data_IF_641622606664
#
_entry.id   IF_641622606664
#
_cell.length_a   1.000
_cell.length_b   1.000
_cell.length_c   1.000
_cell.angle_alpha   90.00
_cell.angle_beta   90.00
_cell.angle_gamma   90.00
#
_symmetry.space_group_name_H-M   'P 1'
#
loop_
_entity.id
_entity.type
_entity.pdbx_description
1 polymer ?
#
# COMPACT_ATOMS: atom_id res chain seq x y z
N UNK A 1 -29.52 6.71 -16.73
CA UNK A 1 -30.18 6.07 -17.41
C UNK A 1 -29.57 6.63 -18.89
N UNK A 2 -28.98 5.83 -19.36
CA UNK A 2 -28.11 6.16 -21.13
C UNK A 2 -28.77 5.52 -21.96
N UNK A 3 -29.87 6.43 -22.72
CA UNK A 3 -30.51 5.51 -24.14
C UNK A 3 -29.49 5.05 -24.89
N UNK A 4 -29.47 3.69 -24.64
CA UNK A 4 -29.06 3.15 -26.27
C UNK A 4 -29.86 3.16 -27.07
N UNK A 5 -29.80 4.22 -27.80
CA UNK A 5 -29.97 4.77 -29.22
C UNK A 5 -29.47 3.08 -30.48
N UNK A 6 -30.22 2.10 -30.33
CA UNK A 6 -30.08 1.16 -31.72
C UNK A 6 -30.20 2.04 -32.80
N UNK A 7 -28.98 2.56 -33.23
CA UNK A 7 -28.86 2.66 -34.93
C UNK A 7 -29.37 1.71 -35.51
N UNK A 8 -30.38 0.78 -36.09
CA UNK A 8 -30.37 -0.50 -37.15
C UNK A 8 -29.79 0.55 -38.40
N UNK A 9 -28.50 -0.17 -39.13
CA UNK A 9 -28.49 0.67 -39.92
C UNK A 9 -28.83 0.29 -41.46
N UNK A 10 -29.52 0.66 -42.27
CA UNK A 10 -30.40 0.82 -43.10
C UNK A 10 -29.08 -0.18 -44.23
N UNK A 11 -28.68 -0.13 -44.32
CA UNK A 11 -27.37 -0.85 -44.93
C UNK A 11 -27.82 -2.83 -45.03
N UNK A 12 -27.88 -3.23 -43.51
CA UNK A 12 -27.92 -4.56 -43.25
C UNK A 12 -29.45 -4.74 -43.43
N UNK A 13 -30.21 -3.68 -43.91
CA UNK A 13 -31.63 -3.99 -44.44
C UNK A 13 -31.90 -4.30 -45.91
N UNK A 14 -30.51 -3.44 -46.65
CA UNK A 14 -30.24 -3.46 -47.88
C UNK A 14 -29.98 -5.03 -48.60
N UNK A 15 -28.50 -5.41 -47.46
CA UNK A 15 -27.98 -6.15 -47.75
C UNK A 15 -28.96 -7.57 -47.52
N UNK A 16 -29.81 -7.69 -46.45
CA UNK A 16 -30.72 -8.69 -46.31
C UNK A 16 -31.62 -9.15 -47.07
N UNK A 17 -32.29 -7.57 -47.66
CA UNK A 17 -33.16 -7.88 -48.86
C UNK A 17 -32.24 -8.15 -49.98
N UNK A 18 -31.13 -7.86 -50.60
CA UNK A 18 -30.85 -8.56 -52.05
C UNK A 18 -30.41 -10.41 -51.45
N UNK A 19 -29.75 -10.71 -49.85
CA UNK A 19 -29.40 -11.99 -50.02
C UNK A 19 -30.93 -12.78 -49.98
N UNK A 20 -31.98 -12.41 -49.52
CA UNK A 20 -32.86 -13.19 -49.62
C UNK A 20 -34.17 -13.46 -50.40
N UNK A 21 -33.60 -12.79 -51.36
CA UNK A 21 -33.90 -13.33 -52.93
C UNK A 21 -33.62 -14.71 -53.94
N UNK A 22 -34.10 -15.59 -54.42
CA UNK A 22 -33.86 -16.98 -54.45
C UNK A 22 -32.75 -17.19 -55.57
N UNK A 23 -32.72 -15.83 -56.49
CA UNK A 23 -31.44 -15.32 -57.85
C UNK A 23 -31.48 -13.52 -57.71
N UNK A 24 -30.66 -12.79 -57.20
CA UNK A 24 -30.27 -11.66 -56.95
C UNK A 24 -29.52 -11.14 -57.98
N UNK A 25 -30.37 -10.41 -58.56
CA UNK A 25 -30.08 -9.84 -59.47
C UNK A 25 -28.43 -9.20 -59.25
N UNK A 26 -27.12 -9.43 -60.51
CA UNK A 26 -25.84 -9.07 -60.43
C UNK A 26 -25.82 -7.36 -59.95
N UNK A 27 -26.56 -6.71 -60.75
CA UNK A 27 -26.80 -5.55 -60.55
C UNK A 27 -27.29 -4.65 -58.95
N UNK A 28 -28.04 -5.36 -58.43
CA UNK A 28 -28.11 -5.32 -56.80
C UNK A 28 -27.14 -5.81 -56.08
N UNK A 29 -26.31 -7.06 -56.17
CA UNK A 29 -25.35 -7.11 -55.64
C UNK A 29 -24.38 -6.08 -56.03
N UNK A 30 -23.67 -5.52 -57.10
CA UNK A 30 -22.96 -4.79 -57.50
C UNK A 30 -23.16 -3.10 -56.32
N UNK A 31 -24.47 -3.01 -56.52
CA UNK A 31 -24.97 -1.96 -55.66
C UNK A 31 -24.67 -2.35 -54.00
N UNK A 32 -24.99 -3.16 -53.64
CA UNK A 32 -25.01 -3.55 -51.87
C UNK A 32 -23.31 -3.48 -51.35
N UNK A 33 -22.77 -3.95 -52.96
CA UNK A 33 -21.17 -4.34 -52.42
C UNK A 33 -20.74 -2.76 -52.44
N UNK A 34 -20.90 -1.88 -53.26
CA UNK A 34 -20.61 -0.57 -53.25
C UNK A 34 -21.03 0.39 -51.97
N UNK A 35 -22.06 0.13 -51.59
CA UNK A 35 -22.46 0.61 -50.28
C UNK A 35 -21.89 0.01 -49.54
N UNK A 36 -21.87 -1.02 -49.22
CA UNK A 36 -20.81 -1.73 -47.66
C UNK A 36 -19.43 -1.52 -48.17
N UNK A 37 -18.57 -1.30 -49.33
CA UNK A 37 -17.17 -0.16 -49.53
C UNK A 37 -17.37 0.97 -48.83
N UNK A 38 -18.22 1.48 -49.00
CA UNK A 38 -18.56 3.37 -48.92
C UNK A 38 -18.60 3.18 -47.01
N UNK A 39 -19.42 2.49 -46.49
CA UNK A 39 -19.64 2.44 -45.34
C UNK A 39 -18.38 2.54 -44.24
N UNK A 40 -17.65 0.84 -45.13
CA UNK A 40 -16.38 0.80 -44.18
C UNK A 40 -15.09 1.58 -44.68
N UNK A 41 -15.29 2.63 -45.46
CA UNK A 41 -14.63 3.60 -45.65
C UNK A 41 -15.18 4.75 -44.75
N UNK A 42 -15.88 4.68 -44.42
CA UNK A 42 -16.81 5.89 -43.73
C UNK A 42 -16.61 5.40 -42.27
N UNK A 43 -16.50 4.42 -41.46
CA UNK A 43 -16.31 3.43 -40.29
C UNK A 43 -14.39 3.73 -39.95
N UNK A 44 -14.02 3.57 -41.14
CA UNK A 44 -12.00 3.67 -41.08
C UNK A 44 -11.98 4.97 -40.81
N UNK A 45 -12.88 5.80 -41.26
CA UNK A 45 -12.34 7.65 -40.66
C UNK A 45 -12.80 8.03 -39.79
N UNK A 46 -13.77 7.73 -39.39
CA UNK A 46 -14.33 7.71 -37.84
C UNK A 46 -13.49 7.09 -36.83
N UNK A 47 -13.08 5.91 -37.15
CA UNK A 47 -12.22 5.55 -36.45
C UNK A 47 -10.91 5.99 -36.01
N UNK A 48 -10.33 6.58 -37.54
CA UNK A 48 -8.86 7.21 -37.41
C UNK A 48 -9.45 8.71 -36.40
N UNK A 49 -10.17 9.16 -36.41
CA UNK A 49 -10.79 10.96 -35.99
C UNK A 49 -10.75 10.45 -34.45
N UNK A 50 -11.23 9.43 -33.71
CA UNK A 50 -11.71 9.25 -32.96
C UNK A 50 -10.38 8.63 -32.22
N UNK A 51 -9.28 7.88 -32.71
CA UNK A 51 -7.85 7.55 -32.48
C UNK A 51 -7.01 9.20 -32.34
N UNK A 52 -7.36 10.16 -32.90
CA UNK A 52 -6.31 11.24 -32.79
C UNK A 52 -6.69 12.20 -31.86
N UNK A 53 -8.42 12.23 -31.77
CA UNK A 53 -8.74 12.72 -30.70
C UNK A 53 -8.41 11.96 -29.29
N UNK A 54 -8.19 10.69 -28.94
CA UNK A 54 -7.90 10.28 -28.16
C UNK A 54 -6.75 10.35 -27.81
N UNK A 55 -5.80 10.25 -28.83
CA UNK A 55 -4.52 11.11 -28.59
C UNK A 55 -4.12 11.97 -28.41
N UNK A 56 -4.74 12.86 -28.97
CA UNK A 56 -4.73 14.81 -28.47
C UNK A 56 -5.31 14.87 -27.28
N UNK A 57 -6.50 13.95 -26.10
CA UNK A 57 -6.61 13.97 -24.90
C UNK A 57 -5.72 13.38 -24.04
N UNK A 58 -5.06 12.58 -24.84
CA UNK A 58 -3.71 11.70 -23.90
C UNK A 58 -2.87 12.44 -23.89
N UNK A 59 -2.63 13.40 -24.84
CA UNK A 59 -1.56 14.42 -24.91
C UNK A 59 -1.45 15.65 -24.49
N UNK A 60 -2.44 15.96 -23.79
CA UNK A 60 -3.90 17.33 -22.95
C UNK A 60 -3.48 17.06 -21.94
N UNK A 61 -3.62 15.42 -21.54
CA UNK A 61 -3.82 14.98 -20.05
C UNK A 61 -2.28 14.91 -19.38
N UNK A 62 -1.49 14.45 -20.31
CA UNK A 62 0.14 14.00 -19.75
C UNK A 62 0.67 15.63 -20.09
N UNK A 63 0.47 16.89 -20.68
CA UNK A 63 1.04 17.96 -20.08
C UNK A 63 0.88 18.53 -19.04
N UNK A 64 -0.52 18.60 -18.62
CA UNK A 64 -1.17 19.27 -17.43
C UNK A 64 -0.94 18.14 -16.31
N UNK A 65 0.36 18.02 -15.34
CA UNK A 65 0.45 17.86 -14.00
C UNK A 65 0.11 16.60 -13.61
N UNK A 66 1.13 15.65 -13.39
CA UNK A 66 0.60 14.41 -12.75
C UNK A 66 -0.06 14.16 -11.32
N UNK A 67 -1.20 14.76 -11.75
CA UNK A 67 -2.13 13.93 -10.24
C UNK A 67 -2.84 13.02 -11.03
N UNK A 68 -2.67 11.76 -11.09
CA UNK A 68 -3.41 10.45 -11.32
C UNK A 68 -5.04 10.85 -10.49
N UNK A 69 -5.67 11.01 -10.99
CA UNK A 69 -7.33 11.06 -10.64
C UNK A 69 -7.24 9.80 -10.91
N UNK A 70 -7.30 8.82 -10.08
CA UNK A 70 -8.29 8.00 -9.49
C UNK A 70 -9.49 8.41 -9.06
N UNK A 71 -10.81 8.19 -9.59
CA UNK A 71 -12.32 8.35 -9.47
C UNK A 71 -12.27 7.89 -8.04
N UNK A 72 -11.68 8.52 -7.00
CA UNK A 72 -11.95 7.70 -5.77
C UNK A 72 -13.20 9.00 -5.41
N UNK A 73 -14.27 8.60 -5.02
CA UNK A 73 -14.85 9.17 -4.08
C UNK A 73 -14.27 9.63 -2.62
N UNK A 74 -14.12 10.52 -1.93
CA UNK A 74 -13.44 11.27 -1.19
C UNK A 74 -13.66 9.96 0.04
N UNK A 75 -12.90 9.48 0.31
CA UNK A 75 -13.21 8.26 1.57
C UNK A 75 -14.15 8.89 2.55
N UNK A 76 -15.21 7.98 3.40
CA UNK A 76 -16.51 8.35 3.84
C UNK A 76 -16.12 9.64 5.09
N UNK A 77 -14.77 9.29 5.70
CA UNK A 77 -14.70 10.40 6.91
C UNK A 77 -14.54 11.31 6.55
N UNK A 78 -14.11 11.52 5.25
CA UNK A 78 -13.73 13.26 4.68
C UNK A 78 -14.95 13.96 4.81
N UNK A 79 -16.20 13.01 4.05
CA UNK A 79 -17.27 13.57 4.24
C UNK A 79 -17.85 13.72 5.84
N UNK A 80 -17.14 13.34 6.88
CA UNK A 80 -17.78 14.07 8.09
C UNK A 80 -17.24 15.30 8.25
N UNK A 81 -18.39 16.32 8.37
CA UNK A 81 -18.10 17.79 8.26
C UNK A 81 -17.55 18.27 9.42
N UNK A 82 -17.45 17.74 10.92
CA UNK A 82 -17.11 17.59 11.66
C UNK A 82 -15.29 17.37 11.96
N UNK A 83 -14.58 16.59 11.27
CA UNK A 83 -13.55 16.02 10.98
C UNK A 83 -12.74 17.37 10.15
N UNK A 84 -12.97 17.95 9.26
CA UNK A 84 -12.75 19.08 8.46
C UNK A 84 -11.69 19.70 8.79
N UNK A 85 -11.49 20.45 9.94
CA UNK A 85 -10.80 21.37 10.35
C UNK A 85 -9.41 20.44 10.75
N UNK A 86 -9.94 19.42 11.62
CA UNK A 86 -8.49 18.57 11.68
C UNK A 86 -7.81 17.53 11.11
N UNK A 87 -8.42 17.50 9.45
CA UNK A 87 -8.01 16.58 8.70
C UNK A 87 -5.97 16.45 8.36
N UNK A 88 -5.60 17.80 8.46
CA UNK A 88 -4.02 17.67 8.49
C UNK A 88 -3.52 17.17 9.75
N UNK A 89 -4.44 17.19 11.14
CA UNK A 89 -3.47 16.35 12.14
C UNK A 89 -4.04 15.49 12.54
N UNK A 90 -5.15 14.98 11.93
CA UNK A 90 -5.32 13.45 11.91
C UNK A 90 -4.54 12.84 10.62
N UNK A 91 -4.11 13.23 9.52
CA UNK A 91 -2.77 12.79 8.81
C UNK A 91 -1.75 12.83 9.27
N UNK A 92 -1.38 13.11 9.97
CA UNK A 92 0.40 13.73 10.66
C UNK A 92 -0.06 12.50 11.94
N UNK A 93 -0.98 12.74 12.84
CA UNK A 93 -0.63 12.24 13.84
C UNK A 93 -0.54 10.44 13.82
N UNK A 94 -1.66 10.24 12.66
CA UNK A 94 -1.93 8.89 12.59
C UNK A 94 -1.35 7.99 11.51
N UNK A 95 -0.20 8.83 10.87
CA UNK A 95 1.47 8.32 10.47
C UNK A 95 2.22 8.51 11.81
N UNK A 96 2.23 9.32 12.39
CA UNK A 96 2.99 9.26 13.46
C UNK A 96 3.10 8.02 14.44
N UNK A 97 1.74 7.51 15.02
CA UNK A 97 1.26 6.72 15.70
C UNK A 97 1.26 5.50 15.21
N UNK A 98 1.12 5.48 14.00
CA UNK A 98 1.70 4.22 12.96
C UNK A 98 3.39 3.48 12.70
N UNK A 99 4.04 4.50 12.51
CA UNK A 99 5.07 4.41 12.53
C UNK A 99 5.89 4.25 13.93
N UNK A 100 5.55 5.26 14.85
CA UNK A 100 6.13 4.61 15.82
C UNK A 100 5.33 3.62 17.02
N UNK A 101 4.50 3.42 16.83
CA UNK A 101 3.72 2.59 18.68
C UNK A 101 2.64 1.58 17.59
N UNK A 102 2.08 1.47 16.32
CA UNK A 102 1.18 0.90 16.20
C UNK A 102 0.96 0.23 14.61
N UNK A 103 2.17 -0.03 14.02
CA UNK A 103 2.10 -0.70 12.65
C UNK A 103 1.08 -0.83 11.90
N UNK A 104 0.30 -2.19 12.48
CA UNK A 104 -1.19 -2.97 11.94
C UNK A 104 -1.95 -1.95 11.97
N UNK A 105 -1.97 -0.79 12.99
CA UNK A 105 -3.34 -0.25 13.70
C UNK A 105 -4.16 -1.33 14.59
N UNK A 106 -4.62 -1.10 15.78
CA UNK A 106 -5.29 -1.52 16.33
C UNK A 106 -6.77 -0.90 16.68
N UNK A 107 -7.76 -2.04 16.18
CA UNK A 107 -9.36 -1.47 16.51
C UNK A 107 -9.58 -0.96 17.39
N UNK A 108 -9.40 -2.09 18.16
CA UNK A 108 -10.25 -2.37 19.83
C UNK A 108 -9.65 -1.53 20.62
N UNK A 109 -8.61 -0.64 20.23
CA UNK A 109 -8.19 0.75 21.10
C UNK A 109 -9.17 2.27 20.97
N UNK A 110 -9.82 2.07 19.94
CA UNK A 110 -10.68 3.01 19.60
C UNK A 110 -12.45 2.83 19.60
N UNK A 111 -12.96 3.50 20.37
CA UNK A 111 -14.79 3.97 20.79
C UNK A 111 -14.07 3.78 22.02
N UNK A 112 -13.32 4.04 22.87
CA UNK A 112 -13.16 3.53 24.14
C UNK A 112 -12.99 4.83 25.13
N UNK A 113 -12.96 5.02 26.26
CA UNK A 113 -12.81 6.23 26.80
C UNK A 113 -10.86 6.80 26.73
N UNK A 114 -10.67 7.00 27.57
CA UNK A 114 -9.20 7.16 28.01
C UNK A 114 -9.07 6.34 29.25
N UNK A 115 -8.18 5.28 29.64
CA UNK A 115 -8.11 4.14 30.60
C UNK A 115 -7.31 4.84 31.79
N UNK A 116 -7.77 5.17 32.95
CA UNK A 116 -7.36 5.48 34.26
C UNK A 116 -6.04 4.89 34.25
N UNK A 117 -6.03 3.74 34.47
CA UNK A 117 -4.87 3.07 34.68
C UNK A 117 -3.95 2.42 33.52
N UNK A 118 -2.58 3.05 33.31
CA UNK A 118 -1.98 2.85 32.32
C UNK A 118 -0.72 1.27 32.39
N UNK A 119 -1.28 0.39 31.75
CA UNK A 119 -0.59 -0.86 32.18
C UNK A 119 1.44 -0.45 31.92
N UNK A 120 1.83 -0.63 32.96
CA UNK A 120 3.59 -1.37 32.59
C UNK A 120 3.72 -1.80 31.67
N UNK A 121 4.93 -1.80 31.35
CA UNK A 121 6.53 -2.23 29.80
C UNK A 121 6.01 -3.85 30.34
N UNK A 122 5.90 -4.53 31.20
CA UNK A 122 5.67 -5.49 31.53
C UNK A 122 4.25 -6.35 31.14
N UNK A 123 3.51 -5.68 32.16
CA UNK A 123 1.56 -5.93 32.24
C UNK A 123 1.04 -5.51 30.75
N UNK A 124 1.69 -5.18 30.25
CA UNK A 124 0.58 -4.61 28.82
C UNK A 124 1.23 -5.79 27.86
N UNK A 125 1.66 -6.92 27.84
CA UNK A 125 1.59 -8.23 27.49
C UNK A 125 1.19 -9.38 28.42
N UNK A 126 0.55 -9.39 29.28
CA UNK A 126 -0.22 -10.34 29.46
C UNK A 126 -1.12 -10.61 29.43
N UNK A 127 -1.87 -9.79 28.84
CA UNK A 127 -3.34 -9.81 28.50
C UNK A 127 -3.82 -9.03 27.37
N UNK A 128 -5.21 -9.04 26.42
CA UNK A 128 -5.35 -8.52 25.32
C UNK A 128 -5.76 -6.88 26.28
N UNK A 129 -6.60 -7.10 27.05
CA UNK A 129 -6.97 -6.38 27.70
C UNK A 129 -6.36 -5.25 27.93
N UNK A 130 -4.99 -5.73 29.19
CA UNK A 130 -3.69 -4.91 29.30
C UNK A 130 -3.08 -4.36 28.22
N UNK A 131 -2.73 -5.20 27.08
CA UNK A 131 -2.57 -4.25 25.63
C UNK A 131 -3.31 -2.68 25.20
N UNK A 132 -4.71 -3.52 25.11
CA UNK A 132 -5.85 -2.68 24.80
C UNK A 132 -5.79 -1.49 25.76
N UNK A 133 -5.66 -1.32 26.72
CA UNK A 133 -6.13 -0.02 27.32
C UNK A 133 -4.25 0.64 27.39
N UNK A 134 -3.16 0.01 26.89
CA UNK A 134 -1.76 0.34 26.62
C UNK A 134 -1.84 0.84 25.41
N UNK A 135 -2.47 0.52 24.75
CA UNK A 135 -2.54 1.37 23.27
C UNK A 135 -3.56 2.40 22.77
N UNK A 136 -4.38 2.05 23.75
CA UNK A 136 -5.67 3.35 23.54
C UNK A 136 -5.48 4.72 24.44
N UNK A 137 -3.89 4.25 25.51
CA UNK A 137 -3.74 5.30 26.34
C UNK A 137 -2.92 6.44 25.45
N UNK A 138 -2.20 5.06 24.40
CA UNK A 138 -1.11 5.98 23.16
C UNK A 138 -1.95 6.78 22.11
N UNK A 139 -3.07 6.15 21.58
CA UNK A 139 -3.97 7.33 21.18
C UNK A 139 -4.50 8.75 21.87
N UNK A 140 -4.62 8.71 22.98
CA UNK A 140 -4.85 9.81 23.37
C UNK A 140 -3.88 10.47 23.80
N UNK A 141 -2.53 10.09 23.83
CA UNK A 141 -0.76 11.03 23.62
C UNK A 141 -1.28 11.61 22.44
N UNK A 142 -0.88 10.87 21.50
CA UNK A 142 -0.98 11.05 20.39
C UNK A 142 -1.63 12.59 19.66
N UNK A 143 -2.66 12.17 20.05
CA UNK A 143 -4.63 13.33 19.48
C UNK A 143 -4.46 14.02 20.36
N UNK A 144 -4.76 15.60 20.21
CA UNK A 144 -4.70 16.83 20.58
C UNK A 144 -6.06 16.51 21.72
N UNK A 145 -6.50 17.02 22.71
CA UNK A 145 -7.60 17.12 23.71
C UNK A 145 -8.50 17.43 22.73
N UNK A 146 -8.23 18.40 22.26
CA UNK A 146 -9.99 18.62 21.61
C UNK A 146 -10.37 17.47 20.37
N UNK A 147 -9.77 16.60 20.01
CA UNK A 147 -10.24 15.34 19.18
C UNK A 147 -10.41 14.33 20.20
N UNK A 148 -10.37 14.23 21.39
CA UNK A 148 -10.33 12.97 22.40
C UNK A 148 -11.87 12.62 21.97
N UNK A 149 -13.10 13.29 22.29
CA UNK A 149 -14.61 12.88 22.23
C UNK A 149 -15.03 12.42 20.64
N UNK A 150 -13.77 12.45 19.61
CA UNK A 150 -14.00 11.60 18.66
C UNK A 150 -13.35 10.29 18.25
N UNK A 151 -11.90 10.30 19.44
CA UNK A 151 -11.57 8.87 19.83
C UNK A 151 -12.80 8.43 20.68
N UNK A 152 -13.31 8.97 21.25
CA UNK A 152 -14.42 7.81 22.20
C UNK A 152 -15.62 7.24 21.58
N UNK A 153 -16.15 7.96 20.40
CA UNK A 153 -17.55 8.46 20.03
C UNK A 153 -17.43 8.14 18.62
N UNK A 154 -16.62 8.63 17.55
CA UNK A 154 -16.93 8.58 16.28
C UNK A 154 -16.09 7.24 15.56
N UNK A 155 -16.99 6.76 15.09
CA UNK A 155 -16.72 5.72 13.96
C UNK A 155 -15.71 6.27 12.70
N UNK A 156 -16.06 6.96 12.59
CA UNK A 156 -15.29 8.15 10.68
C UNK A 156 -14.07 8.60 11.44
N UNK A 157 -13.66 9.03 12.91
CA UNK A 157 -12.52 9.30 13.53
C UNK A 157 -11.52 8.04 13.69
N UNK A 158 -12.22 6.65 13.66
CA UNK A 158 -11.61 5.59 13.59
C UNK A 158 -11.46 4.98 12.44
N UNK A 159 -12.13 5.01 11.35
CA UNK A 159 -12.06 4.68 10.05
C UNK A 159 -10.68 5.81 9.08
N UNK A 160 -11.01 7.22 9.63
CA UNK A 160 -10.10 7.44 9.08
C UNK A 160 -8.41 7.62 9.48
N UNK A 161 -8.51 7.61 11.20
CA UNK A 161 -7.00 7.07 11.41
C UNK A 161 -6.41 5.51 11.25
N UNK A 162 -7.31 4.68 10.76
CA UNK A 162 -6.92 3.28 10.55
C UNK A 162 -6.52 3.31 9.00
N UNK A 163 -7.36 3.82 7.93
CA UNK A 163 -7.19 4.47 6.95
C UNK A 163 -5.89 5.06 6.25
N UNK A 164 -5.29 5.68 7.12
CA UNK A 164 -4.12 6.58 7.37
C UNK A 164 -3.14 6.10 7.95
N UNK A 165 -3.15 4.99 8.52
CA UNK A 165 -2.08 4.03 8.81
C UNK A 165 -2.09 3.21 7.91
N UNK A 166 -3.20 2.41 7.02
CA UNK A 166 -3.19 1.71 6.10
C UNK A 166 -2.33 1.65 4.96
N UNK A 167 -2.32 3.14 4.69
CA UNK A 167 -1.81 3.91 3.04
C UNK A 167 -0.45 4.05 3.74
N UNK A 168 -0.13 5.03 4.84
CA UNK A 168 1.15 4.85 5.16
C UNK A 168 2.19 3.98 5.00
N UNK A 169 1.59 2.23 5.77
CA UNK A 169 2.28 1.60 5.64
C UNK A 169 2.39 0.82 4.18
N UNK A 170 1.52 0.52 3.40
CA UNK A 170 1.45 0.56 2.16
C UNK A 170 2.49 1.88 1.30
N UNK A 171 2.76 2.46 1.67
CA UNK A 171 4.16 3.13 1.28
C UNK A 171 5.37 2.56 1.81
N UNK A 172 5.29 3.09 2.63
CA UNK A 172 6.92 2.15 3.28
C UNK A 172 7.10 1.15 3.13
N UNK A 173 6.14 -0.05 2.89
CA UNK A 173 6.62 -1.48 2.51
C UNK A 173 7.22 -1.17 1.18
N UNK A 174 6.37 -0.12 0.21
CA UNK A 174 6.70 -0.41 -1.12
C UNK A 174 7.94 0.77 -1.01
N UNK A 175 8.31 1.38 -0.64
CA UNK A 175 9.59 2.23 -0.27
C UNK A 175 10.41 1.06 -0.12
N UNK A 176 10.75 0.70 1.18
CA UNK A 176 11.50 -0.56 1.47
C UNK A 176 11.42 -1.49 0.30
N UNK A 177 11.15 -2.14 -0.24
CA UNK A 177 11.00 -2.97 -1.48
C UNK A 177 11.90 -2.09 -2.37
N UNK A 178 11.85 -0.66 -2.69
CA UNK A 178 12.57 -0.14 -3.73
C UNK A 178 14.37 0.18 -2.94
N UNK A 179 14.33 0.37 -1.74
CA UNK A 179 15.23 0.23 -0.96
C UNK A 179 15.98 -1.36 -0.95
N UNK A 180 15.40 -2.42 -1.18
CA UNK A 180 15.95 -3.24 -0.50
C UNK A 180 17.46 -3.78 -0.82
N UNK A 181 17.87 -2.67 -2.17
CA UNK A 181 19.28 -3.28 -2.26
C UNK A 181 20.32 -2.56 -1.26
N UNK A 182 19.97 -1.50 -0.98
CA UNK A 182 20.83 -0.78 0.14
C UNK A 182 20.44 -0.99 1.39
N UNK A 183 19.30 -1.82 1.44
CA UNK A 183 18.90 -2.15 2.94
C UNK A 183 19.86 -3.65 3.04
N UNK A 184 20.16 -4.45 2.39
CA UNK A 184 20.61 -5.65 2.27
C UNK A 184 21.93 -5.84 1.39
N UNK A 185 22.57 -4.38 1.51
CA UNK A 185 24.17 -3.98 0.94
C UNK A 185 24.95 -5.33 1.93
N UNK A 186 25.90 -5.80 0.97
CA UNK A 186 27.11 -6.95 1.10
C UNK A 186 25.79 -8.62 1.26
N UNK A 187 24.79 -8.74 0.81
CA UNK A 187 24.13 -10.22 0.71
C UNK A 187 24.61 -10.50 -0.14
N UNK A 188 24.74 -10.02 -1.67
CA UNK A 188 25.22 -10.84 -2.70
C UNK A 188 23.37 -11.11 -3.09
N UNK A 189 22.28 -10.41 -2.99
CA UNK A 189 20.97 -10.75 -2.95
C UNK A 189 20.77 -10.28 -4.69
N UNK A 190 20.56 -11.00 -5.49
CA UNK A 190 20.30 -10.85 -7.02
C UNK A 190 19.22 -9.34 -7.16
N UNK A 191 19.50 -7.98 -7.52
CA UNK A 191 18.80 -7.08 -7.92
C UNK A 191 16.89 -7.22 -8.56
N UNK A 192 16.64 -8.79 -9.46
CA UNK A 192 16.07 -8.88 -9.71
C UNK A 192 14.93 -9.54 -8.42
N UNK A 193 15.43 -10.01 -6.96
CA UNK A 193 14.49 -10.24 -6.25
C UNK A 193 13.97 -8.48 -5.75
N UNK A 194 13.89 -8.02 -5.79
CA UNK A 194 13.53 -6.74 -5.19
C UNK A 194 12.17 -5.91 -6.46
N UNK A 195 12.08 -6.26 -7.59
CA UNK A 195 11.15 -6.49 -8.56
C UNK A 195 9.52 -7.17 -7.92
N UNK A 196 9.14 -6.37 -8.67
CA UNK A 196 7.24 -7.11 -7.68
C UNK A 196 6.87 -8.38 -8.43
N UNK A 197 7.49 -8.71 -9.41
CA UNK A 197 7.23 -9.78 -10.50
C UNK A 197 8.25 -11.41 -9.80
N UNK A 198 9.21 -10.64 -9.23
CA UNK A 198 9.92 -11.84 -8.55
C UNK A 198 9.84 -12.79 -7.56
N UNK A 199 9.29 -14.04 -7.56
CA UNK A 199 9.18 -14.84 -6.23
C UNK A 199 10.17 -15.26 -5.92
N UNK A 200 9.96 -14.64 -4.84
CA UNK A 200 11.36 -14.64 -3.68
C UNK A 200 10.97 -16.14 -3.18
N UNK A 201 10.18 -16.76 -3.27
CA UNK A 201 9.86 -17.95 -1.76
C UNK A 201 10.98 -18.93 -2.45
N UNK A 202 11.21 -19.14 -3.71
CA UNK A 202 12.54 -19.97 -4.48
C UNK A 202 14.09 -19.43 -4.41
N UNK A 203 14.13 -18.30 -4.00
CA UNK A 203 15.24 -17.54 -4.30
C UNK A 203 16.21 -18.02 -2.54
N UNK A 204 17.21 -18.65 -2.98
CA UNK A 204 17.77 -19.37 -1.86
C UNK A 204 18.49 -18.04 -1.00
N UNK A 205 18.72 -16.69 -2.13
CA UNK A 205 19.50 -15.76 -1.17
C UNK A 205 18.71 -14.99 -0.27
N UNK A 206 17.26 -14.95 -0.85
CA UNK A 206 16.27 -14.55 -0.02
C UNK A 206 15.89 -15.47 1.25
N UNK A 207 15.86 -16.60 0.79
CA UNK A 207 15.04 -17.33 2.00
C UNK A 207 16.74 -17.68 3.23
N UNK A 208 17.63 -17.32 2.70
CA UNK A 208 18.51 -17.32 4.06
C UNK A 208 18.58 -15.95 5.01
N UNK A 209 17.67 -15.35 4.53
CA UNK A 209 17.57 -14.28 5.42
C UNK A 209 16.52 -14.29 6.35
N UNK A 210 15.78 -15.45 6.37
CA UNK A 210 14.62 -15.94 6.99
C UNK A 210 15.19 -17.49 7.83
N UNK A 211 16.10 -18.20 7.13
CA UNK A 211 16.70 -18.89 7.86
C UNK A 211 17.83 -19.38 8.95
N UNK A 212 18.30 -19.42 10.06
CA UNK A 212 19.50 -19.27 11.08
C UNK A 212 20.24 -21.11 10.19
N UNK A 213 21.53 -21.12 9.67
CA UNK A 213 21.94 -21.96 9.45
C UNK A 213 23.47 -21.87 9.81
N UNK A 214 23.86 -22.45 10.95
CA UNK A 214 24.71 -22.78 11.62
C UNK A 214 25.81 -23.09 11.32
N UNK A 215 25.76 -23.94 10.38
CA UNK A 215 27.07 -24.37 9.09
C UNK A 215 27.14 -23.64 8.15
N UNK A 216 27.01 -22.74 7.49
CA UNK A 216 27.36 -21.77 6.71
C UNK A 216 28.22 -21.06 6.85
N UNK A 217 29.21 -20.67 6.19
CA UNK A 217 30.17 -19.38 5.96
C UNK A 217 29.21 -18.34 6.95
N UNK A 218 29.73 -17.76 7.84
CA UNK A 218 29.52 -16.32 8.33
C UNK A 218 28.78 -15.42 7.29
N UNK A 219 27.78 -14.85 6.90
CA UNK A 219 27.71 -13.50 6.84
C UNK A 219 27.78 -12.82 7.81
N UNK A 220 27.70 -11.17 7.32
CA UNK A 220 27.92 -10.01 7.76
C UNK A 220 26.64 -10.26 9.03
N UNK A 221 26.00 -10.53 8.31
CA UNK A 221 24.55 -11.09 9.29
C UNK A 221 24.15 -12.11 10.30
N UNK A 222 24.81 -13.31 9.21
CA UNK A 222 24.64 -14.50 10.10
C UNK A 222 25.64 -14.54 11.88
N UNK A 223 26.26 -13.29 12.04
CA UNK A 223 26.46 -12.66 13.32
C UNK A 223 24.90 -11.81 14.49
N UNK A 224 24.00 -12.32 13.22
CA UNK A 224 22.41 -11.64 14.16
C UNK A 224 21.38 -12.48 13.80
N UNK A 225 20.32 -12.50 14.69
CA UNK A 225 19.17 -13.55 14.65
C UNK A 225 18.60 -13.43 12.80
N UNK A 226 18.07 -13.89 12.39
CA UNK A 226 17.23 -14.08 11.19
C UNK A 226 16.20 -13.25 11.94
N UNK A 227 15.91 -12.59 11.00
CA UNK A 227 14.27 -11.58 11.71
C UNK A 227 13.41 -11.87 11.80
N UNK A 228 12.98 -13.11 11.88
CA UNK A 228 12.01 -13.50 12.09
C UNK A 228 12.04 -15.09 12.75
N UNK A 229 13.23 -15.65 12.89
CA UNK A 229 13.29 -16.89 14.23
C UNK A 229 14.26 -16.02 15.18
N UNK A 230 13.60 -15.19 16.17
CA UNK A 230 14.30 -15.34 17.86
C UNK A 230 14.14 -16.60 17.96
N UNK A 231 15.27 -17.13 18.53
CA UNK A 231 15.56 -17.88 19.34
C UNK A 231 15.55 -17.64 20.92
N UNK A 232 14.46 -17.76 21.30
CA UNK A 232 13.79 -17.04 22.31
C UNK A 232 14.88 -17.35 23.49
N UNK A 233 15.36 -18.39 23.72
CA UNK A 233 16.08 -19.44 24.38
C UNK A 233 17.64 -18.35 24.62
N UNK A 234 18.02 -18.27 23.39
CA UNK A 234 19.02 -17.18 23.57
C UNK A 234 19.08 -15.63 23.60
N UNK A 235 20.09 -15.01 24.14
CA UNK A 235 20.38 -13.56 23.95
C UNK A 235 19.17 -12.88 23.21
N UNK A 236 18.25 -12.28 23.59
CA UNK A 236 17.76 -11.33 22.13
C UNK A 236 18.50 -10.31 21.86
N UNK A 237 19.29 -9.56 22.58
CA UNK A 237 19.87 -8.27 22.60
C UNK A 237 21.24 -8.44 20.73
N UNK A 238 21.28 -9.33 20.00
CA UNK A 238 22.05 -9.20 19.39
C UNK A 238 21.01 -8.69 18.10
N UNK A 239 19.45 -9.14 17.96
CA UNK A 239 18.65 -8.62 17.17
C UNK A 239 18.11 -7.55 16.83
N UNK A 240 18.70 -6.52 17.82
CA UNK A 240 18.42 -5.20 17.42
C UNK A 240 20.05 -4.41 17.26
N UNK A 241 20.91 -5.12 17.21
CA UNK A 241 21.78 -4.44 16.30
C UNK A 241 21.94 -5.08 14.61
N UNK A 242 20.99 -5.62 14.36
CA UNK A 242 20.48 -5.98 12.44
C UNK A 242 20.48 -5.04 11.92
N UNK A 243 21.72 -4.99 11.05
CA UNK A 243 21.19 -3.38 10.44
C UNK A 243 20.71 -2.98 9.24
N UNK A 244 19.77 -4.49 9.20
CA UNK A 244 18.65 -4.49 8.09
C UNK A 244 17.57 -3.50 8.79
N UNK A 245 17.52 -3.72 10.02
CA UNK A 245 16.14 -3.15 11.14
C UNK A 245 16.58 -1.78 10.98
N UNK A 246 17.97 -1.55 11.54
CA UNK A 246 18.37 0.07 11.29
C UNK A 246 17.96 0.75 10.28
N UNK A 247 18.66 0.32 8.84
CA UNK A 247 18.10 0.98 8.07
C UNK A 247 16.71 1.09 7.64
N UNK A 248 15.54 0.23 7.84
CA UNK A 248 13.85 0.31 7.75
C UNK A 248 13.63 1.35 8.68
N UNK A 249 14.40 1.13 9.60
CA UNK A 249 13.70 2.41 10.68
C UNK A 249 14.33 3.76 10.20
N UNK A 250 15.53 4.10 9.85
CA UNK A 250 16.06 5.10 8.80
C UNK A 250 14.89 5.27 7.77
N UNK A 251 15.05 4.68 6.82
CA UNK A 251 14.31 4.66 5.60
C UNK A 251 12.27 4.71 6.07
N UNK A 252 12.21 4.64 7.51
CA UNK A 252 10.21 4.75 7.45
C UNK A 252 10.47 6.07 8.20
N UNK A 253 11.47 6.83 8.81
CA UNK A 253 11.31 8.28 9.04
C UNK A 253 11.88 9.09 8.09
N UNK A 254 12.91 8.76 7.52
CA UNK A 254 13.61 9.72 6.72
C UNK A 254 13.72 9.82 5.03
N UNK A 255 12.96 8.37 4.88
CA UNK A 255 13.31 8.10 3.49
C UNK A 255 14.46 7.68 2.91
N UNK A 256 14.67 7.67 1.60
CA UNK A 256 15.28 6.96 0.92
C UNK A 256 16.48 7.27 0.71
N UNK A 257 17.01 8.80 0.69
CA UNK A 257 18.12 9.62 0.66
C UNK A 257 18.89 9.55 2.03
N UNK A 258 18.05 9.53 3.10
CA UNK A 258 18.47 8.79 4.63
C UNK A 258 19.25 7.64 4.54
N UNK A 259 19.23 6.39 3.55
CA UNK A 259 20.23 5.16 3.08
C UNK A 259 21.59 5.56 2.26
N UNK A 260 21.29 6.42 1.72
CA UNK A 260 22.76 7.22 0.41
C UNK A 260 23.57 7.75 1.17
N UNK A 261 23.49 8.24 2.68
CA UNK A 261 24.69 8.79 3.39
C UNK A 261 24.46 10.64 2.96
N UNK A 262 23.23 10.67 2.13
CA UNK A 262 22.59 12.48 1.86
C UNK A 262 22.43 12.95 2.87
N UNK A 263 22.45 14.50 2.65
CA UNK A 263 22.06 15.40 3.76
C UNK A 263 20.46 14.61 3.78
N UNK A 264 19.88 14.80 5.40
CA UNK A 264 18.64 14.22 5.19
C UNK A 264 17.48 15.55 5.30
N UNK A 265 16.64 15.23 4.55
CA UNK A 265 15.33 15.83 3.89
C UNK A 265 14.98 16.49 4.85
N UNK A 266 15.25 17.95 5.13
CA UNK A 266 14.03 18.82 5.95
C UNK A 266 12.84 18.26 6.40
N UNK A 267 12.12 18.09 4.94
CA UNK A 267 10.94 17.66 5.03
C UNK A 267 10.45 16.26 5.39
N UNK A 268 11.48 15.47 5.64
CA UNK A 268 11.22 14.26 6.02
C UNK A 268 10.82 14.24 7.30
N UNK A 269 9.72 12.47 7.46
CA UNK A 269 9.03 12.51 8.45
C UNK A 269 9.52 12.84 10.35
N UNK A 270 10.76 11.96 10.12
CA UNK A 270 11.57 12.12 11.45
C UNK A 270 11.65 13.51 11.57
N UNK A 271 12.67 14.58 10.70
CA UNK A 271 12.59 16.06 10.61
C UNK A 271 10.97 16.73 11.51
N UNK A 272 10.45 16.22 11.25
CA UNK A 272 8.82 16.99 11.23
C UNK A 272 8.32 16.15 12.91
N UNK A 273 8.61 15.21 13.22
CA UNK A 273 8.04 14.74 14.15
C UNK A 273 9.03 15.04 15.17
N UNK A 274 10.31 15.16 15.06
CA UNK A 274 11.59 14.48 15.79
C UNK A 274 11.45 14.15 17.16
N UNK A 275 11.02 12.71 17.15
CA UNK A 275 11.38 11.48 17.90
C UNK A 275 12.52 11.50 18.81
N UNK A 276 12.31 11.57 20.07
CA UNK A 276 13.51 11.95 21.11
C UNK A 276 14.04 10.53 21.56
N UNK A 277 13.46 9.04 20.85
CA UNK A 277 13.43 7.72 21.29
C UNK A 277 12.62 6.80 20.28
N UNK A 278 13.75 5.57 20.04
CA UNK A 278 13.08 4.72 19.68
C UNK A 278 11.80 3.76 20.76
N UNK A 279 11.17 3.55 20.02
CA UNK A 279 9.74 2.85 20.66
C UNK A 279 9.67 1.57 20.09
N UNK A 280 9.34 1.14 20.54
CA UNK A 280 9.20 -0.85 20.58
C UNK A 280 7.89 -0.45 19.29
N UNK A 281 7.22 -0.29 19.10
CA UNK A 281 6.21 -0.40 17.46
C UNK A 281 7.18 0.30 16.30
N UNK A 282 8.17 0.80 16.07
CA UNK A 282 9.00 1.53 15.21
C UNK A 282 10.11 -0.21 14.50
N UNK A 283 10.17 -0.63 15.93
CA UNK A 283 11.38 -1.80 15.79
C UNK A 283 10.71 -2.90 15.56
N UNK A 284 9.31 -3.31 16.07
CA UNK A 284 8.35 -4.28 15.52
C UNK A 284 7.74 -3.58 13.76
N UNK A 285 7.97 -2.81 13.64
CA UNK A 285 7.12 -2.31 12.46
C UNK A 285 7.94 -2.63 11.08
N UNK A 286 9.24 -2.11 11.67
CA UNK A 286 10.87 -2.35 10.88
C UNK A 286 11.03 -4.18 10.65
N UNK A 287 10.87 -4.63 11.58
CA UNK A 287 11.28 -5.99 11.34
C UNK A 287 9.71 -6.40 10.79
N UNK A 288 8.86 -6.10 10.89
CA UNK A 288 7.61 -6.73 10.15
C UNK A 288 7.83 -6.14 8.64
N UNK A 289 8.38 -5.12 7.98
CA UNK A 289 8.80 -4.51 6.87
C UNK A 289 9.74 -5.66 6.45
N UNK A 290 10.86 -5.55 7.05
CA UNK A 290 11.93 -6.56 6.27
C UNK A 290 11.47 -8.30 6.18
N UNK A 291 10.81 -8.65 7.24
CA UNK A 291 9.91 -10.08 6.59
C UNK A 291 9.30 -9.76 5.53
N UNK A 292 8.22 -8.53 5.31
CA UNK A 292 7.37 -9.28 4.15
C UNK A 292 8.53 -8.86 3.20
N UNK A 293 9.42 -7.86 2.89
CA UNK A 293 10.50 -7.67 1.96
C UNK A 293 11.23 -9.00 1.44
N UNK A 294 11.44 -9.81 2.58
CA UNK A 294 12.21 -11.04 2.44
C UNK A 294 11.21 -12.35 1.85
N UNK A 295 10.08 -12.60 2.31
CA UNK A 295 9.30 -13.43 2.46
C UNK A 295 8.56 -13.58 0.99
N UNK A 296 7.91 -12.33 0.48
CA UNK A 296 7.00 -12.20 0.01
C UNK A 296 5.97 -13.59 -1.06
N UNK A 297 5.15 -13.81 0.41
CA UNK A 297 3.76 -13.88 0.06
C UNK A 297 3.05 -13.05 -0.51
N UNK A 298 2.39 -13.23 -1.77
CA UNK A 298 1.67 -11.89 -1.95
C UNK A 298 0.36 -11.85 -0.78
N UNK A 299 0.31 -10.52 0.24
CA UNK A 299 -0.50 -10.90 0.84
C UNK A 299 -2.14 -10.91 0.11
N UNK A 300 -2.63 -12.14 0.35
CA UNK A 300 -3.83 -12.21 0.08
C UNK A 300 -4.86 -11.04 1.06
N UNK A 301 -4.86 -9.62 0.62
CA UNK A 301 -5.33 -8.83 1.04
C UNK A 301 -7.14 -9.06 1.83
N UNK A 302 -7.06 -10.42 2.04
CA UNK A 302 -8.10 -11.32 2.53
C UNK A 302 -8.32 -12.03 3.93
N UNK A 303 -6.98 -12.55 3.92
CA UNK A 303 -6.15 -13.37 5.11
C UNK A 303 -6.54 -13.32 6.57
N UNK A 304 -7.55 -12.90 7.13
CA UNK A 304 -8.31 -12.62 8.95
C UNK A 304 -7.01 -12.45 9.13
N UNK A 305 -6.97 -11.37 10.05
CA UNK A 305 -6.35 -11.36 11.15
C UNK A 305 -6.14 -11.63 12.49
N UNK A 306 -7.43 -12.79 12.18
CA UNK A 306 -7.02 -14.20 13.34
C UNK A 306 -5.94 -15.41 13.60
N UNK A 307 -5.33 -15.43 11.93
CA UNK A 307 -4.05 -16.14 12.37
C UNK A 307 -2.86 -15.62 12.90
N UNK A 308 -2.32 -14.39 12.85
CA UNK A 308 -1.19 -13.75 13.61
C UNK A 308 -0.48 -14.46 14.86
N UNK A 309 -1.39 -14.14 15.39
CA UNK A 309 -1.56 -13.65 16.99
C UNK A 309 -1.59 -15.61 17.43
N UNK A 310 -2.12 -16.48 16.63
CA UNK A 310 -2.10 -18.05 16.94
C UNK A 310 -0.62 -18.03 15.95
N UNK A 311 0.29 -17.65 16.04
CA UNK A 311 1.51 -18.49 15.50
C UNK A 311 3.07 -17.89 16.28
N UNK A 312 2.51 -16.80 17.20
CA UNK A 312 3.85 -16.72 18.31
C UNK A 312 3.87 -17.03 19.31
#
# INVERSE_FOLDING_TARGET
MGMFRIYKSHTLDIVSLALSSSTPSTTVLQAALKTCQLELQNARHQIRQLQLENEALRAKSSSSTSISHRSSEAPAWIKASILVPFRQDIITRSKKFSAMEEFWGYENAFLQPCPNLVPTIQERYESVDAYNRYVTSLLYTYFPTNLHPSIESLVAFKDAVLCQASEFRSTLVSNARKGGPVIYTGLNIPPVCWQRSCSRQHESSCLRLLTWNPEAKPLKYDLYPPILHLDVSRKSSPLFYNSALIKTARLTLFGSTALSGEKLSTNSSGMKWGPLKTTSGLIAGSASIVSDISTFRRPSIRTNRKNYWNRL
#
